data_IF_806218764205
#
_entry.id   IF_806218764205
#
_cell.length_a   1.000
_cell.length_b   1.000
_cell.length_c   1.000
_cell.angle_alpha   90.00
_cell.angle_beta   90.00
_cell.angle_gamma   90.00
#
_symmetry.space_group_name_H-M   'P 1'
#
loop_
_entity.id
_entity.type
_entity.pdbx_description
1 polymer ?
#
# COMPACT_ATOMS: atom_id res chain seq x y z
N UNK A 1 -23.36 -11.42 1.60
CA UNK A 1 -22.09 -11.04 1.20
C UNK A 1 -21.69 -12.91 1.16
N UNK A 2 -21.43 -13.61 -0.21
CA UNK A 2 -20.70 -14.85 -0.09
C UNK A 2 -19.39 -14.76 -0.07
N UNK A 3 -18.57 -15.66 0.27
CA UNK A 3 -17.08 -15.95 0.90
C UNK A 3 -16.19 -15.57 -0.77
N UNK A 4 -17.07 -15.89 -1.95
CA UNK A 4 -16.62 -15.18 -3.29
C UNK A 4 -16.43 -13.75 -3.29
N UNK A 5 -17.94 -13.09 -2.64
CA UNK A 5 -17.99 -11.76 -3.34
C UNK A 5 -16.66 -11.29 -1.59
N UNK A 6 -16.20 -11.66 -0.80
CA UNK A 6 -15.16 -11.61 0.45
C UNK A 6 -14.38 -11.16 -0.27
N UNK A 7 -13.95 -12.54 -1.10
CA UNK A 7 -12.53 -12.79 -1.63
C UNK A 7 -12.30 -11.62 -2.29
N UNK A 8 -13.44 -11.34 -3.39
CA UNK A 8 -12.89 -10.65 -4.79
C UNK A 8 -12.87 -9.41 -4.23
N UNK A 9 -14.07 -8.80 -2.48
CA UNK A 9 -13.40 -7.25 -2.51
C UNK A 9 -12.19 -7.19 -1.74
N UNK A 10 -11.57 -8.08 -1.09
CA UNK A 10 -10.73 -8.09 -0.48
C UNK A 10 -9.23 -7.76 -1.49
N UNK A 11 -9.72 -8.79 -2.34
CA UNK A 11 -8.44 -8.69 -3.71
C UNK A 11 -8.27 -7.02 -4.14
N UNK A 12 -9.61 -6.38 -4.60
CA UNK A 12 -9.67 -4.97 -4.95
C UNK A 12 -8.75 -3.89 -3.72
N UNK A 13 -9.11 -4.47 -2.85
CA UNK A 13 -8.75 -3.41 -1.65
C UNK A 13 -6.86 -3.55 -1.74
N UNK A 14 -6.57 -4.84 -1.95
CA UNK A 14 -5.24 -5.54 -2.35
C UNK A 14 -4.49 -4.40 -3.37
N UNK A 15 -5.35 -4.80 -4.45
CA UNK A 15 -4.78 -4.09 -5.85
C UNK A 15 -4.47 -2.48 -5.62
N UNK A 16 -5.51 -1.87 -5.25
CA UNK A 16 -5.14 -0.16 -4.48
C UNK A 16 -4.61 -0.15 -3.65
N UNK A 17 -3.93 -0.95 -2.53
CA UNK A 17 -3.31 -0.72 -1.48
C UNK A 17 -1.70 -0.76 -1.97
N UNK A 18 -1.57 -1.77 -3.75
CA UNK A 18 -0.27 -1.52 -4.25
C UNK A 18 -0.17 -0.58 -5.06
N UNK A 19 -1.30 0.46 -6.01
CA UNK A 19 -1.09 1.36 -6.91
C UNK A 19 -0.66 2.57 -5.50
N UNK A 20 -1.20 2.43 -4.36
CA UNK A 20 -1.51 3.34 -3.62
C UNK A 20 1.16 3.30 -2.84
N UNK A 21 1.12 2.08 -2.84
CA UNK A 21 2.49 1.98 -2.42
C UNK A 21 3.61 2.47 -3.64
N UNK A 22 3.33 1.97 -4.88
CA UNK A 22 4.01 2.59 -6.10
C UNK A 22 4.12 3.96 -6.78
N UNK A 23 2.80 4.47 -5.93
CA UNK A 23 2.59 6.11 -6.30
C UNK A 23 3.49 6.61 -5.00
N UNK A 24 3.52 6.16 -3.90
CA UNK A 24 4.66 6.82 -2.78
C UNK A 24 5.70 6.43 -3.19
N UNK A 25 6.29 5.40 -3.79
CA UNK A 25 7.72 4.88 -4.10
C UNK A 25 7.84 5.84 -5.13
N UNK A 26 7.36 6.46 -6.12
CA UNK A 26 7.71 6.99 -6.99
C UNK A 26 7.95 8.61 -6.25
N UNK A 27 7.08 8.82 -5.79
CA UNK A 27 7.29 10.02 -5.05
C UNK A 27 8.31 10.17 -3.93
N UNK A 28 8.92 9.21 -3.30
CA UNK A 28 9.96 9.38 -2.61
C UNK A 28 11.04 9.50 -3.84
N UNK A 29 11.24 8.44 -4.81
CA UNK A 29 12.35 8.80 -5.45
C UNK A 29 13.13 9.65 -6.42
N UNK A 30 11.46 10.38 -6.50
CA UNK A 30 11.78 12.06 -7.06
C UNK A 30 12.05 12.90 -6.29
N UNK A 31 12.26 12.94 -4.73
CA UNK A 31 12.97 13.40 -4.04
C UNK A 31 12.23 15.21 -3.54
N UNK A 32 10.62 15.58 -4.37
CA UNK A 32 10.32 16.74 -4.58
C UNK A 32 9.65 16.93 -3.28
N UNK A 33 9.75 16.52 -1.92
CA UNK A 33 8.80 16.76 -0.89
C UNK A 33 9.93 16.91 -0.03
N UNK A 34 9.27 18.19 1.13
CA UNK A 34 10.20 18.81 2.26
C UNK A 34 10.33 17.70 2.75
N UNK A 35 11.63 17.80 3.63
CA UNK A 35 11.79 16.75 4.76
C UNK A 35 10.84 16.06 5.69
N UNK A 36 10.10 16.87 6.20
CA UNK A 36 8.80 16.81 6.91
C UNK A 36 7.84 15.13 6.08
N UNK A 37 7.16 16.44 5.08
CA UNK A 37 6.25 15.14 4.36
C UNK A 37 6.88 14.10 3.73
N UNK A 38 8.39 14.28 3.30
CA UNK A 38 8.99 12.93 3.10
C UNK A 38 9.04 11.93 3.89
N UNK A 39 9.51 12.22 5.48
CA UNK A 39 9.23 11.07 6.15
C UNK A 39 7.81 10.65 6.11
N UNK A 40 7.21 11.18 6.40
CA UNK A 40 5.37 10.79 6.40
C UNK A 40 4.76 9.89 5.10
N UNK A 41 5.55 10.27 4.08
CA UNK A 41 5.20 9.54 3.03
C UNK A 41 6.09 8.08 3.30
N UNK A 42 7.56 8.36 3.77
CA UNK A 42 8.31 6.75 3.67
C UNK A 42 7.47 6.08 4.95
N UNK A 43 6.67 6.37 5.76
CA UNK A 43 6.45 6.02 6.74
C UNK A 43 4.50 5.12 6.86
N UNK A 44 4.25 5.97 5.37
CA UNK A 44 2.90 5.48 5.00
C UNK A 44 3.01 4.29 3.70
N UNK A 45 4.12 4.63 3.17
CA UNK A 45 4.56 3.42 1.90
C UNK A 45 5.02 2.16 3.12
N UNK A 46 5.86 2.44 3.72
CA UNK A 46 6.29 1.10 4.55
C UNK A 46 5.55 -0.01 5.15
N UNK A 47 4.48 0.98 5.73
CA UNK A 47 2.76 0.64 6.75
C UNK A 47 2.47 -0.04 5.48
N UNK A 48 2.07 0.22 4.29
CA UNK A 48 1.10 -0.04 2.88
C UNK A 48 2.09 -1.38 2.98
N UNK A 49 3.08 -1.52 2.73
CA UNK A 49 4.16 -2.78 2.34
C UNK A 49 4.00 -3.74 3.47
N UNK A 50 3.89 -3.49 4.75
CA UNK A 50 3.86 -4.29 5.65
C UNK A 50 2.04 -5.10 5.32
N UNK A 51 1.41 -4.27 5.41
CA UNK A 51 -0.34 -4.52 5.69
C UNK A 51 -0.26 -5.64 3.99
N UNK A 52 0.43 -5.02 2.76
CA UNK A 52 0.52 -6.01 1.64
C UNK A 52 0.95 -7.71 1.98
N UNK A 53 2.25 -7.20 2.80
CA UNK A 53 3.02 -8.71 2.96
C UNK A 53 2.25 -9.43 3.96
N UNK A 54 1.21 -8.79 5.20
CA UNK A 54 0.70 -9.61 5.96
C UNK A 54 -0.59 -10.83 5.56
N UNK A 55 -0.94 -9.87 4.60
CA UNK A 55 -2.07 -10.83 3.84
C UNK A 55 -1.70 -11.76 3.06
N UNK A 56 -0.51 -11.33 2.36
CA UNK A 56 0.25 -12.35 1.43
C UNK A 56 0.68 -14.02 2.50
N UNK A 57 1.11 -13.45 3.38
CA UNK A 57 1.20 -14.69 4.33
C UNK A 57 0.24 -15.47 5.01
N UNK A 58 -0.79 -14.90 5.26
CA UNK A 58 -1.98 -15.67 5.46
C UNK A 58 -3.14 -15.67 4.55
N UNK A 59 -2.09 -16.18 3.50
CA UNK A 59 -2.68 -17.19 2.12
C UNK A 59 -1.76 -18.54 2.26
#
# INVERSE_FOLDING_TARGET
>A
MTPYDALTEVNAVMDRLRAVRETLGKKLADGSCQSSELRQMSDLHDRVALAIAAYKRGK
#
